data_IF_788878278476
#
_entry.id   IF_788878278476
#
_cell.length_a   1.000
_cell.length_b   1.000
_cell.length_c   1.000
_cell.angle_alpha   90.00
_cell.angle_beta   90.00
_cell.angle_gamma   90.00
#
_symmetry.space_group_name_H-M   'P 1'
#
loop_
_entity.id
_entity.type
_entity.pdbx_description
1 polymer ?
#
# COMPACT_ATOMS: atom_id res chain seq x y z
N UNK A 1 13.26 4.95 18.77
CA UNK A 1 12.43 5.12 17.45
C UNK A 1 10.96 4.99 17.33
N UNK A 2 10.50 5.73 17.38
CA UNK A 2 8.91 5.35 17.38
C UNK A 2 7.80 5.57 16.24
N UNK A 3 7.67 4.68 15.65
CA UNK A 3 7.05 4.31 14.23
C UNK A 3 5.02 3.79 14.74
N UNK A 4 4.79 4.37 13.92
CA UNK A 4 3.18 3.91 14.24
C UNK A 4 2.61 3.80 13.15
N UNK A 5 2.07 2.75 13.33
CA UNK A 5 0.85 2.42 12.13
C UNK A 5 -0.68 2.57 12.20
N UNK A 6 -1.04 3.74 11.68
CA UNK A 6 -2.39 3.86 11.64
C UNK A 6 -3.48 3.39 10.46
N UNK A 7 -4.87 3.09 10.54
CA UNK A 7 -5.79 2.77 9.43
C UNK A 7 -5.83 3.32 7.83
N UNK A 8 -5.64 3.01 7.01
CA UNK A 8 -6.15 4.10 6.33
C UNK A 8 -7.37 4.46 5.67
N UNK A 9 -8.00 5.50 5.40
CA UNK A 9 -9.67 5.45 5.32
C UNK A 9 -9.63 5.19 4.10
N UNK A 10 -11.01 4.50 3.35
CA UNK A 10 -10.92 4.60 2.14
C UNK A 10 -11.00 5.62 1.26
N UNK A 11 -11.07 6.58 1.48
CA UNK A 11 -11.37 8.56 0.97
C UNK A 11 -9.95 8.51 0.87
N UNK A 12 -8.76 7.34 1.07
CA UNK A 12 -7.27 8.31 0.59
C UNK A 12 -6.98 7.44 -0.33
N UNK A 13 -7.61 6.23 -1.46
CA UNK A 13 -7.53 5.20 -1.99
C UNK A 13 -6.43 5.70 -3.10
N UNK A 14 -6.55 7.28 -3.65
CA UNK A 14 -5.62 7.71 -4.26
C UNK A 14 -4.28 7.91 -3.97
N UNK A 15 -4.24 8.13 -2.74
CA UNK A 15 -2.85 8.12 -1.68
C UNK A 15 -2.02 6.76 -1.48
N UNK A 16 -3.04 5.59 -1.64
CA UNK A 16 -2.22 4.17 -1.37
C UNK A 16 -1.71 4.10 -3.00
N UNK A 17 -2.64 4.00 -3.91
CA UNK A 17 -1.92 3.92 -5.20
C UNK A 17 -0.91 4.70 -5.26
N UNK A 18 -0.71 6.01 -5.01
CA UNK A 18 0.58 6.71 -5.47
C UNK A 18 1.29 6.23 -4.83
N UNK A 19 1.54 6.06 -3.46
CA UNK A 19 2.58 5.18 -2.71
C UNK A 19 3.18 4.02 -3.12
N UNK A 20 1.89 2.94 -3.42
CA UNK A 20 2.36 1.63 -4.32
C UNK A 20 3.09 1.84 -5.45
N UNK A 21 2.84 2.72 -6.18
CA UNK A 21 3.63 3.21 -7.88
C UNK A 21 4.74 3.67 -7.51
N UNK A 22 4.66 4.60 -6.50
CA UNK A 22 6.38 4.98 -6.07
C UNK A 22 6.78 3.75 -5.67
N UNK A 23 6.41 2.95 -5.28
CA UNK A 23 7.38 1.26 -4.68
C UNK A 23 7.76 0.40 -5.71
N UNK A 24 7.01 0.18 -6.69
CA UNK A 24 7.00 -1.03 -7.48
C UNK A 24 6.92 -0.24 -8.69
N UNK A 25 6.57 0.37 -9.35
CA UNK A 25 6.74 1.23 -10.61
C UNK A 25 7.74 0.45 -11.59
N UNK A 26 9.18 1.09 -10.79
CA UNK A 26 10.48 1.07 -11.62
C UNK A 26 10.44 -0.48 -12.72
N UNK A 27 9.94 -1.39 -11.16
CA UNK A 27 9.63 -3.09 -11.65
C UNK A 27 8.97 -3.67 -12.09
N UNK A 28 7.82 -3.18 -12.42
CA UNK A 28 6.73 -3.70 -13.01
C UNK A 28 6.91 -3.08 -14.06
N UNK A 29 7.02 -1.51 -14.54
CA UNK A 29 7.41 -1.02 -15.84
C UNK A 29 8.55 -1.83 -16.52
N UNK A 30 9.43 -1.87 -16.15
CA UNK A 30 10.59 -2.60 -17.00
C UNK A 30 10.72 -4.12 -17.29
N UNK A 31 9.39 -4.99 -16.51
CA UNK A 31 9.24 -6.37 -17.01
C UNK A 31 8.01 -6.42 -17.34
N UNK A 32 6.68 -5.70 -17.42
CA UNK A 32 5.64 -5.92 -17.80
C UNK A 32 5.16 -4.74 -18.46
N UNK A 33 5.33 -3.15 -18.49
CA UNK A 33 4.28 -2.52 -18.98
C UNK A 33 3.98 -2.38 -17.74
N UNK A 34 3.42 -0.89 -17.12
CA UNK A 34 2.94 -0.40 -16.48
C UNK A 34 1.48 0.15 -16.82
N UNK A 35 -0.02 -0.35 -16.23
CA UNK A 35 -1.26 0.18 -16.72
C UNK A 35 -2.03 0.52 -15.59
N UNK A 36 -2.35 2.10 -15.50
CA UNK A 36 -2.60 2.53 -14.19
C UNK A 36 -4.27 1.75 -13.92
N UNK A 37 -4.78 1.53 -14.82
CA UNK A 37 -6.31 1.09 -14.62
C UNK A 37 -6.48 -0.36 -14.15
N UNK A 38 -4.91 -1.42 -14.78
CA UNK A 38 -5.13 -2.56 -14.66
C UNK A 38 -4.77 -2.88 -13.01
N UNK A 39 -3.90 -1.92 -12.80
CA UNK A 39 -3.03 -1.54 -11.48
C UNK A 39 -4.04 -1.23 -10.23
N UNK A 40 -4.65 -0.26 -10.49
CA UNK A 40 -6.11 -0.04 -9.73
C UNK A 40 -7.04 -0.58 -9.68
N UNK A 41 -7.92 -1.64 -10.69
CA UNK A 41 -8.39 -2.84 -10.16
C UNK A 41 -7.80 -3.88 -9.42
N UNK A 42 -6.75 -3.72 -9.85
CA UNK A 42 -5.40 -4.59 -8.89
C UNK A 42 -5.84 -4.69 -7.37
N UNK A 43 -5.65 -3.35 -6.71
CA UNK A 43 -5.57 -2.85 -5.83
C UNK A 43 -6.97 -2.64 -4.96
N UNK A 44 -8.06 -3.03 -5.82
CA UNK A 44 -9.59 -2.70 -5.08
C UNK A 44 -10.01 -4.10 -5.44
N UNK A 45 -9.61 -4.49 -6.45
CA UNK A 45 -10.34 -6.73 -6.19
C UNK A 45 -9.24 -7.28 -5.43
N UNK A 46 -8.41 -7.47 -5.17
CA UNK A 46 -7.10 -8.42 -5.24
C UNK A 46 -6.80 -8.00 -3.27
N UNK A 47 -7.10 -6.71 -2.80
CA UNK A 47 -6.28 -6.60 -1.63
C UNK A 47 -7.50 -5.67 -0.47
N UNK A 48 -7.63 -5.90 0.44
CA UNK A 48 -8.65 -5.61 1.26
C UNK A 48 -7.97 -4.18 2.25
N UNK A 49 -8.90 -2.47 2.00
CA UNK A 49 -8.40 -2.06 2.34
C UNK A 49 -7.66 -1.92 3.82
N UNK A 50 -8.19 -2.47 4.89
CA UNK A 50 -7.83 -3.01 6.33
C UNK A 50 -6.15 -3.80 6.06
N UNK A 51 -5.58 -4.03 4.79
CA UNK A 51 -4.50 -4.76 4.71
C UNK A 51 -3.47 -3.39 4.73
N UNK A 52 -3.93 -2.02 4.45
CA UNK A 52 -2.88 -0.97 4.73
C UNK A 52 -2.82 -0.13 5.52
N UNK A 53 -1.46 -0.01 6.62
CA UNK A 53 -1.58 1.23 7.13
C UNK A 53 -0.58 2.36 6.75
N UNK A 54 -0.96 3.38 7.16
CA UNK A 54 -0.05 4.33 7.01
C UNK A 54 1.11 4.41 8.00
N UNK A 55 2.46 4.54 7.79
CA UNK A 55 3.56 4.90 8.66
C UNK A 55 3.81 5.77 9.30
N UNK A 56 3.69 6.32 10.56
CA UNK A 56 3.95 7.70 10.96
C UNK A 56 5.39 7.59 11.63
N UNK A 57 6.21 8.18 12.04
CA UNK A 57 7.24 8.76 12.88
C UNK A 57 7.25 10.71 13.17
N UNK A 58 6.94 10.34 14.42
CA UNK A 58 7.08 11.62 15.09
C UNK A 58 5.40 11.90 14.64
N UNK A 59 4.06 11.64 14.72
CA UNK A 59 3.29 12.05 13.46
C UNK A 59 3.08 12.62 12.17
N UNK A 60 4.52 11.97 11.57
CA UNK A 60 4.84 12.61 9.76
C UNK A 60 4.41 11.71 9.30
N UNK A 61 3.76 11.27 8.28
CA UNK A 61 3.37 10.19 7.39
C UNK A 61 4.64 9.99 6.43
N UNK A 62 5.21 8.98 6.62
CA UNK A 62 6.96 8.34 5.78
C UNK A 62 6.50 7.40 5.08
N UNK A 63 5.29 6.17 5.12
CA UNK A 63 4.99 5.35 4.21
C UNK A 63 4.02 4.53 4.43
N UNK A 64 4.05 4.05 3.53
CA UNK A 64 2.68 2.73 3.45
C UNK A 64 3.29 1.44 3.63
N UNK A 65 2.44 0.61 4.54
CA UNK A 65 2.54 -0.83 4.98
C UNK A 65 1.54 -1.24 4.08
N UNK A 66 1.69 -2.63 3.41
CA UNK A 66 0.51 -3.46 3.23
C UNK A 66 0.88 -4.87 4.08
N UNK A 67 0.02 -5.03 4.62
CA UNK A 67 0.17 -6.46 4.93
C UNK A 67 -1.22 -7.28 5.50
N UNK A 68 -1.12 -8.40 5.11
CA UNK A 68 -2.06 -9.44 4.89
C UNK A 68 -2.43 -10.18 5.62
N UNK A 69 -2.71 -10.48 6.34
CA UNK A 69 -3.15 -11.22 7.75
C UNK A 69 -3.45 -12.65 7.62
N UNK A 70 -2.78 -13.95 8.52
CA UNK A 70 -2.97 -15.17 8.25
C UNK A 70 -3.56 -15.21 9.54
N UNK A 71 -3.74 -16.72 10.14
CA UNK A 71 -4.08 -17.02 11.51
C UNK A 71 -3.06 -16.71 12.83
N UNK A 72 -1.83 -17.44 12.69
CA UNK A 72 -0.80 -17.16 13.02
C UNK A 72 0.70 -16.49 12.41
N UNK A 73 0.14 -14.98 11.54
CA UNK A 73 1.53 -14.93 10.79
C UNK A 73 0.90 -13.14 10.08
N UNK A 74 1.95 -12.48 9.68
CA UNK A 74 1.56 -11.51 8.89
C UNK A 74 1.90 -11.46 7.98
N UNK A 75 2.00 -11.74 6.07
CA UNK A 75 2.58 -11.18 4.93
C UNK A 75 2.83 -9.65 4.67
N UNK A 76 3.97 -9.22 4.47
CA UNK A 76 4.37 -8.22 4.08
C UNK A 76 4.75 -8.21 2.77
#
# INVERSE_FOLDING_TARGET
MDIELINVPQSEFELVFTAVKQGVFPYVESLFGWDDQFQRERLTSSYRPQWFSWILHGGERIGLLCSKPYEDAQHV
#
